data_IF_595705081048
#
_entry.id   IF_595705081048
#
_cell.length_a   1.000
_cell.length_b   1.000
_cell.length_c   1.000
_cell.angle_alpha   90.00
_cell.angle_beta   90.00
_cell.angle_gamma   90.00
#
_symmetry.space_group_name_H-M   'P 1'
#
loop_
_entity.id
_entity.type
_entity.pdbx_description
1 polymer ?
#
# COMPACT_ATOMS: atom_id res chain seq x y z
N UNK A 1 36.13 -3.50 -23.69
CA UNK A 1 34.53 -3.57 -23.57
C UNK A 1 34.29 -3.47 -22.26
N UNK A 2 33.12 -3.10 -22.29
CA UNK A 2 32.55 -2.46 -20.72
C UNK A 2 32.14 -4.37 -20.25
N UNK A 3 33.13 -4.68 -19.24
CA UNK A 3 32.75 -5.70 -18.66
C UNK A 3 31.49 -6.39 -18.51
N UNK A 4 31.17 -7.59 -18.79
CA UNK A 4 29.41 -8.26 -18.37
C UNK A 4 29.39 -7.97 -16.73
N UNK A 5 29.15 -6.92 -16.50
CA UNK A 5 28.51 -7.17 -15.22
C UNK A 5 26.79 -7.31 -14.65
N UNK A 6 26.22 -8.10 -14.26
CA UNK A 6 24.79 -7.85 -14.52
C UNK A 6 24.21 -6.44 -13.85
N UNK A 7 25.02 -5.43 -13.20
CA UNK A 7 24.29 -4.28 -12.82
C UNK A 7 24.11 -3.72 -14.19
N UNK A 8 25.00 -3.61 -15.68
CA UNK A 8 24.70 -2.88 -17.00
C UNK A 8 23.72 -3.44 -16.99
N UNK A 9 22.90 -4.81 -17.32
CA UNK A 9 21.76 -5.10 -17.86
C UNK A 9 20.59 -4.17 -17.32
N UNK A 10 20.61 -3.56 -16.29
CA UNK A 10 19.56 -3.23 -15.58
C UNK A 10 19.46 -1.41 -15.51
N UNK A 11 20.85 -1.13 -16.45
CA UNK A 11 20.76 0.67 -17.02
C UNK A 11 19.80 1.44 -17.30
N UNK A 12 19.21 0.70 -18.39
CA UNK A 12 17.42 1.41 -18.95
C UNK A 12 16.58 1.43 -17.77
N UNK A 13 16.72 0.26 -17.01
CA UNK A 13 15.24 0.19 -15.73
C UNK A 13 15.76 1.46 -14.55
N UNK A 14 16.78 1.69 -14.05
CA UNK A 14 17.37 2.41 -13.61
C UNK A 14 17.27 4.04 -13.78
N UNK A 15 17.89 4.65 -15.04
CA UNK A 15 17.64 5.31 -15.35
C UNK A 15 15.81 6.34 -15.47
N UNK A 16 14.85 4.49 -16.22
CA UNK A 16 13.57 5.46 -16.54
C UNK A 16 13.01 5.33 -14.83
N UNK A 17 13.52 4.54 -14.01
CA UNK A 17 12.86 4.81 -12.37
C UNK A 17 13.31 6.14 -11.98
N UNK A 18 14.65 6.55 -11.89
CA UNK A 18 14.81 7.82 -11.55
C UNK A 18 13.70 9.13 -12.17
N UNK A 19 13.71 8.66 -13.58
CA UNK A 19 12.62 9.45 -14.32
C UNK A 19 11.10 9.20 -13.60
N UNK A 20 10.55 8.37 -13.20
CA UNK A 20 9.48 7.60 -12.78
C UNK A 20 9.46 8.39 -11.38
N UNK A 21 10.83 8.24 -10.12
CA UNK A 21 10.36 8.82 -9.36
C UNK A 21 10.06 10.60 -9.20
N UNK A 22 11.01 11.33 -10.39
CA UNK A 22 10.70 12.92 -10.26
C UNK A 22 9.80 13.26 -11.25
N UNK A 23 9.14 12.48 -11.78
CA UNK A 23 7.08 12.77 -12.02
C UNK A 23 6.39 12.38 -11.22
N UNK A 24 6.82 11.67 -10.55
CA UNK A 24 5.69 11.27 -9.20
C UNK A 24 5.76 12.51 -7.99
N UNK A 25 7.08 13.16 -7.85
CA UNK A 25 7.62 13.91 -6.88
C UNK A 25 7.15 15.01 -7.48
N UNK A 26 7.09 15.72 -8.86
CA UNK A 26 6.59 16.69 -9.80
C UNK A 26 5.19 16.74 -9.26
N UNK A 27 3.93 15.64 -9.61
CA UNK A 27 2.80 15.76 -9.16
C UNK A 27 2.22 15.94 -7.72
N UNK A 28 3.13 15.76 -6.96
CA UNK A 28 2.47 16.13 -5.49
C UNK A 28 3.24 17.70 -5.23
N UNK A 29 4.30 17.99 -5.84
CA UNK A 29 4.92 19.39 -5.77
C UNK A 29 3.61 20.48 -6.69
N UNK A 30 3.58 20.39 -7.60
CA UNK A 30 1.91 20.96 -8.43
C UNK A 30 0.91 20.71 -7.65
N UNK A 31 0.61 19.84 -6.74
CA UNK A 31 -0.77 19.45 -6.17
C UNK A 31 -0.47 20.33 -4.76
N UNK A 32 0.59 20.80 -4.37
CA UNK A 32 0.43 21.60 -2.50
C UNK A 32 1.12 20.30 -1.76
N UNK A 33 1.54 19.75 -1.98
CA UNK A 33 1.77 18.48 -1.24
C UNK A 33 3.39 18.74 -0.51
N UNK A 34 3.83 18.88 0.91
CA UNK A 34 4.68 18.52 1.52
C UNK A 34 5.42 17.72 1.24
N UNK A 35 6.31 17.19 0.61
CA UNK A 35 7.61 16.69 0.76
C UNK A 35 8.24 16.39 2.20
N UNK A 36 7.98 15.18 2.81
CA UNK A 36 8.24 14.75 4.46
C UNK A 36 9.17 13.90 4.53
N UNK A 37 9.92 14.01 5.72
CA UNK A 37 10.78 12.68 6.09
C UNK A 37 10.34 12.29 7.70
N UNK A 38 10.20 11.10 8.10
CA UNK A 38 9.65 10.23 9.32
C UNK A 38 11.31 9.52 9.77
N UNK A 39 11.12 9.25 10.77
CA UNK A 39 12.43 8.52 11.13
C UNK A 39 11.69 6.97 10.66
N UNK A 40 13.29 6.26 10.71
CA UNK A 40 13.47 5.13 9.62
C UNK A 40 13.27 4.03 10.91
N UNK A 41 13.55 4.15 12.15
CA UNK A 41 13.77 3.53 13.53
C UNK A 41 12.92 4.08 14.37
N UNK A 42 11.80 2.62 14.59
CA UNK A 42 10.42 3.47 15.71
C UNK A 42 10.73 2.39 16.97
N UNK A 43 10.04 3.03 17.33
CA UNK A 43 10.03 2.64 18.79
C UNK A 43 8.96 1.54 19.25
N UNK A 44 7.69 1.64 18.13
CA UNK A 44 6.59 0.75 17.93
C UNK A 44 5.71 0.38 17.13
N UNK A 45 5.82 -0.28 15.99
CA UNK A 45 5.93 -0.41 14.52
C UNK A 45 3.69 -0.88 14.89
N UNK A 46 2.89 -0.55 14.34
CA UNK A 46 1.75 -1.13 13.90
C UNK A 46 1.30 -1.99 14.40
N UNK A 47 0.55 -3.26 15.45
CA UNK A 47 0.42 -4.46 15.30
C UNK A 47 0.21 -5.22 14.63
N UNK A 48 0.38 -5.04 12.83
CA UNK A 48 -0.57 -6.19 12.03
C UNK A 48 -0.27 -7.66 11.91
N UNK A 49 -1.25 -8.46 11.73
CA UNK A 49 -1.26 -9.44 12.50
C UNK A 49 0.00 -10.46 11.16
N UNK A 50 -0.17 -10.25 9.81
CA UNK A 50 0.31 -10.36 8.61
C UNK A 50 2.02 -10.14 8.11
N UNK A 51 2.46 -8.98 8.83
CA UNK A 51 3.48 -8.02 8.63
C UNK A 51 4.58 -8.44 9.82
N UNK A 52 6.26 -8.69 9.50
CA UNK A 52 6.69 -8.68 11.02
C UNK A 52 7.86 -7.89 10.41
N UNK A 53 7.89 -7.19 11.72
CA UNK A 53 8.99 -5.35 11.75
C UNK A 53 9.79 -6.08 11.86
N UNK A 54 11.49 -5.65 11.31
CA UNK A 54 12.55 -6.22 11.29
C UNK A 54 13.04 -5.22 12.63
N UNK A 55 13.79 -6.07 14.04
CA UNK A 55 14.52 -5.81 15.16
C UNK A 55 15.51 -4.89 14.91
N UNK A 56 15.68 -3.63 15.27
CA UNK A 56 16.83 -2.59 15.40
C UNK A 56 17.40 -2.46 16.59
N UNK A 57 18.25 -2.86 17.59
CA UNK A 57 18.84 -2.41 18.81
C UNK A 57 17.50 -2.32 19.42
N UNK A 58 17.05 -2.54 20.10
CA UNK A 58 15.68 -2.90 20.96
C UNK A 58 14.23 -1.97 20.60
N UNK A 59 14.55 -1.46 19.03
CA UNK A 59 13.20 -0.60 18.54
C UNK A 59 13.31 -1.72 17.05
N UNK A 60 12.67 -0.74 15.99
CA UNK A 60 11.75 -1.77 15.08
C UNK A 60 12.31 -1.02 13.77
N UNK A 61 12.88 -0.90 12.08
CA UNK A 61 12.84 -0.75 11.52
C UNK A 61 11.49 -0.53 10.93
N UNK A 62 11.11 0.53 9.88
CA UNK A 62 9.49 1.01 10.28
C UNK A 62 9.06 0.09 8.72
N UNK A 63 7.33 -0.29 8.65
CA UNK A 63 7.19 -1.48 7.90
C UNK A 63 6.42 -0.04 6.95
N UNK A 64 6.10 1.15 7.22
CA UNK A 64 5.51 1.67 7.25
C UNK A 64 5.37 2.92 8.09
N UNK A 65 5.94 4.26 7.32
CA UNK A 65 5.77 5.41 7.59
C UNK A 65 4.56 6.26 8.14
N UNK A 66 3.50 5.19 8.21
CA UNK A 66 1.87 5.58 8.30
C UNK A 66 1.78 6.10 10.29
N UNK A 67 2.11 5.63 10.62
CA UNK A 67 1.82 6.12 12.28
C UNK A 67 2.85 7.57 12.48
N UNK A 68 3.63 7.95 12.29
CA UNK A 68 4.07 9.06 12.05
C UNK A 68 3.42 10.30 10.99
N UNK A 69 2.56 10.07 10.02
CA UNK A 69 2.65 10.70 8.92
C UNK A 69 1.10 11.20 9.82
N UNK A 70 0.25 10.38 9.79
CA UNK A 70 -0.63 10.82 11.15
C UNK A 70 -1.05 11.71 12.14
N UNK A 71 0.17 11.64 12.62
CA UNK A 71 0.57 12.60 13.81
C UNK A 71 0.76 13.97 13.42
N UNK A 72 1.32 13.82 11.99
CA UNK A 72 1.50 15.20 11.21
C UNK A 72 0.19 15.63 10.83
N UNK A 73 -0.97 15.30 10.40
CA UNK A 73 -2.42 15.27 10.07
C UNK A 73 -2.68 15.98 11.31
N UNK A 74 -2.87 15.16 12.47
CA UNK A 74 -2.83 15.46 14.23
C UNK A 74 -2.29 17.06 14.45
N UNK A 75 -0.60 17.29 13.75
CA UNK A 75 -0.53 18.57 14.02
C UNK A 75 -0.67 19.59 12.75
N UNK A 76 -1.70 18.97 12.16
CA UNK A 76 -2.63 20.27 10.88
C UNK A 76 -2.00 20.08 9.72
N UNK A 77 -0.60 19.68 9.38
CA UNK A 77 -0.65 19.19 8.22
C UNK A 77 -1.71 18.84 7.11
N UNK A 78 -1.98 19.67 6.25
CA UNK A 78 -3.04 18.77 5.51
C UNK A 78 -2.64 18.21 4.63
N UNK A 79 -1.46 18.14 3.59
CA UNK A 79 -1.13 17.57 2.56
C UNK A 79 0.26 17.16 2.84
N UNK A 80 0.72 15.76 2.61
CA UNK A 80 2.25 15.58 3.40
C UNK A 80 2.25 14.53 2.23
N UNK A 81 3.88 13.78 1.57
CA UNK A 81 3.71 12.78 0.98
C UNK A 81 5.53 12.43 1.23
N UNK A 82 5.25 10.83 1.35
CA UNK A 82 7.01 10.55 1.50
C UNK A 82 7.30 9.46 0.35
N UNK A 83 8.21 9.64 -0.16
CA UNK A 83 9.05 8.28 -0.50
C UNK A 83 10.09 8.02 0.42
N UNK A 84 9.66 6.90 1.29
CA UNK A 84 11.11 6.29 1.65
C UNK A 84 11.10 4.91 1.64
N UNK A 85 12.29 4.31 2.55
CA UNK A 85 12.01 3.10 2.71
C UNK A 85 11.25 1.92 3.62
N UNK A 86 11.12 1.05 4.18
CA UNK A 86 10.05 0.31 4.49
C UNK A 86 10.70 -0.92 4.56
N UNK A 87 10.86 -1.76 5.81
CA UNK A 87 11.14 -3.04 5.63
C UNK A 87 10.25 -4.25 6.18
N UNK A 88 9.99 -5.47 5.62
CA UNK A 88 9.06 -6.56 6.30
C UNK A 88 10.44 -8.01 6.36
N UNK A 89 10.56 -8.40 7.96
CA UNK A 89 10.83 -9.64 8.22
C UNK A 89 10.68 -10.76 7.03
N UNK A 90 11.36 -11.95 6.52
CA UNK A 90 10.63 -13.06 5.80
C UNK A 90 9.79 -12.44 4.48
N UNK A 91 9.96 -11.13 3.80
CA UNK A 91 9.46 -10.89 3.21
C UNK A 91 10.66 -11.01 1.42
N UNK A 92 10.03 -12.20 0.55
CA UNK A 92 10.97 -12.40 -0.53
C UNK A 92 10.55 -13.10 -1.66
N UNK A 93 10.62 -12.54 -2.79
CA UNK A 93 10.23 -13.32 -3.98
C UNK A 93 9.96 -12.72 -5.00
N UNK A 94 9.78 -12.82 -6.13
CA UNK A 94 9.61 -12.44 -7.82
C UNK A 94 9.11 -11.14 -7.81
N UNK A 95 8.11 -10.78 -6.77
CA UNK A 95 7.51 -9.40 -6.56
C UNK A 95 7.49 -8.50 -5.17
N UNK A 96 8.86 -9.43 -4.23
CA UNK A 96 8.59 -8.84 -2.77
C UNK A 96 10.48 -8.56 -2.91
N UNK A 97 10.94 -7.50 -2.11
CA UNK A 97 12.17 -7.40 -1.72
C UNK A 97 11.86 -7.02 0.29
N UNK A 98 12.65 -7.39 0.66
CA UNK A 98 12.45 -7.25 2.47
C UNK A 98 12.84 -5.64 3.11
N UNK A 99 13.03 -5.36 1.97
CA UNK A 99 13.98 -4.03 1.76
C UNK A 99 13.28 -3.25 0.90
N UNK A 100 12.15 -2.16 0.94
CA UNK A 100 11.66 -1.86 -0.33
C UNK A 100 11.03 -0.02 -0.50
N UNK A 101 11.01 0.12 -1.86
CA UNK A 101 9.89 1.14 -2.18
C UNK A 101 8.75 1.56 -1.77
N UNK A 102 8.36 2.28 -0.86
CA UNK A 102 7.31 2.89 -0.41
C UNK A 102 7.19 4.26 -0.82
N UNK A 103 5.84 4.60 -1.48
CA UNK A 103 5.50 6.68 -1.69
C UNK A 103 3.61 6.08 -0.44
N UNK A 104 3.96 7.12 -0.03
CA UNK A 104 2.80 7.33 1.39
C UNK A 104 2.51 9.30 0.83
N UNK A 105 1.19 9.41 0.69
CA UNK A 105 0.33 10.12 1.11
C UNK A 105 -1.18 10.28 1.95
N UNK A 106 -0.96 11.32 2.65
CA UNK A 106 -2.14 11.90 2.76
C UNK A 106 -2.59 13.22 2.89
N UNK A 107 -3.84 13.17 2.82
CA UNK A 107 -5.38 14.46 2.47
C UNK A 107 -6.48 14.73 3.76
N UNK A 108 -5.86 15.96 4.40
CA UNK A 108 -7.12 16.34 5.39
C UNK A 108 -8.40 16.85 4.51
N UNK A 109 -9.53 16.23 4.90
CA UNK A 109 -10.40 16.95 4.34
C UNK A 109 -10.82 15.83 3.09
N UNK A 110 -10.33 14.66 2.89
CA UNK A 110 -11.04 13.43 2.35
C UNK A 110 -11.12 12.24 2.60
N UNK A 111 -11.52 11.43 1.43
CA UNK A 111 -11.71 10.11 1.67
C UNK A 111 -11.42 9.43 0.32
N UNK A 112 -11.38 8.08 0.63
CA UNK A 112 -10.90 7.14 -0.22
C UNK A 112 -11.32 6.91 -1.47
N UNK A 113 -12.74 7.78 -1.94
CA UNK A 113 -12.89 7.60 -3.24
C UNK A 113 -11.76 9.17 -3.57
N UNK A 114 -11.90 10.71 -3.17
CA UNK A 114 -10.85 11.35 -3.45
C UNK A 114 -9.57 10.50 -4.04
N UNK A 115 -9.26 9.75 -2.86
CA UNK A 115 -7.61 8.87 -3.14
C UNK A 115 -7.85 8.19 -4.62
N UNK A 116 -9.02 7.75 -4.70
CA UNK A 116 -9.02 6.73 -5.72
C UNK A 116 -8.82 7.50 -7.45
N UNK A 117 -9.19 9.00 -7.60
CA UNK A 117 -9.10 9.83 -8.03
C UNK A 117 -7.42 10.55 -8.50
N UNK A 118 -7.23 10.87 -7.21
CA UNK A 118 -5.77 11.51 -7.40
C UNK A 118 -4.84 10.18 -7.27
N UNK A 119 -4.83 8.72 -7.35
CA UNK A 119 -4.14 8.09 -7.93
C UNK A 119 -4.47 7.59 -9.38
N UNK A 120 -5.50 7.76 -9.85
CA UNK A 120 -5.99 7.74 -11.48
C UNK A 120 -4.58 8.52 -11.87
N UNK A 121 -4.42 9.95 -11.49
CA UNK A 121 -3.88 10.74 -11.89
C UNK A 121 -2.83 10.73 -11.71
N UNK A 122 -2.21 10.54 -10.54
CA UNK A 122 -0.90 9.96 -10.16
C UNK A 122 0.29 9.00 -10.83
N UNK A 123 -1.19 8.20 -11.20
CA UNK A 123 -0.25 6.61 -11.76
C UNK A 123 0.34 7.12 -13.71
N UNK A 124 -1.08 8.16 -13.64
CA UNK A 124 -0.57 8.31 -15.35
C UNK A 124 0.15 9.35 -15.73
N UNK A 125 0.50 10.41 -14.24
CA UNK A 125 1.67 11.28 -14.71
C UNK A 125 3.07 10.30 -14.52
N UNK A 126 3.08 9.10 -13.50
CA UNK A 126 4.15 8.73 -13.54
C UNK A 126 4.34 7.78 -14.62
N UNK A 127 3.58 6.89 -15.83
CA UNK A 127 3.46 6.03 -16.89
C UNK A 127 4.13 7.16 -17.83
N UNK A 128 3.28 8.38 -18.06
CA UNK A 128 3.15 9.27 -19.06
C UNK A 128 3.07 8.73 -20.72
N UNK A 129 2.49 7.70 -20.48
CA UNK A 129 2.36 6.74 -21.72
C UNK A 129 0.57 6.37 -21.27
N UNK A 130 -0.25 6.20 -22.27
CA UNK A 130 -1.75 6.18 -22.48
C UNK A 130 -1.76 4.55 -22.18
N UNK A 131 -0.85 3.78 -22.79
CA UNK A 131 -1.09 2.01 -22.19
C UNK A 131 0.79 1.57 -22.20
N UNK A 132 0.23 0.50 -21.43
CA UNK A 132 1.36 -0.11 -20.91
C UNK A 132 1.33 -1.71 -21.72
N UNK A 133 2.74 -2.27 -21.89
CA UNK A 133 3.17 -3.83 -21.88
C UNK A 133 3.34 -4.06 -20.60
N UNK A 134 1.98 -5.24 -19.70
CA UNK A 134 2.99 -6.07 -18.95
C UNK A 134 2.68 -7.64 -19.32
N UNK A 135 3.75 -8.11 -19.35
CA UNK A 135 3.73 -10.04 -19.44
C UNK A 135 3.02 -10.49 -20.30
N UNK A 136 2.85 -9.91 -21.84
CA UNK A 136 2.50 -10.03 -22.97
C UNK A 136 1.05 -9.13 -22.79
N UNK A 137 0.55 -8.62 -21.53
CA UNK A 137 -1.10 -8.00 -21.60
C UNK A 137 -0.50 -6.54 -21.96
N UNK A 138 -1.26 -5.90 -22.83
CA UNK A 138 -1.93 -4.39 -23.34
C UNK A 138 -2.61 -3.89 -22.09
N UNK A 139 -2.27 -3.44 -20.95
CA UNK A 139 -3.25 -2.47 -20.12
C UNK A 139 -3.84 -1.12 -20.66
N UNK A 140 -4.36 -0.74 -20.54
CA UNK A 140 -4.96 0.95 -20.83
C UNK A 140 -5.18 1.46 -20.52
N UNK A 141 -4.41 2.51 -19.70
CA UNK A 141 -4.28 3.79 -18.59
C UNK A 141 -5.68 4.75 -18.89
N UNK A 142 -6.52 4.72 -20.24
CA UNK A 142 -6.98 5.92 -20.55
C UNK A 142 -8.08 5.44 -19.39
N UNK A 143 -9.04 6.19 -18.98
CA UNK A 143 -10.14 6.68 -17.47
C UNK A 143 -11.20 6.32 -18.41
N UNK A 144 -12.55 6.29 -17.54
CA UNK A 144 -12.20 6.05 -16.22
C UNK A 144 -11.91 4.37 -15.93
N UNK A 145 -11.42 4.05 -14.73
CA UNK A 145 -10.45 2.78 -14.25
C UNK A 145 -11.98 1.93 -13.81
N UNK A 146 -11.57 0.53 -13.80
CA UNK A 146 -12.66 -0.35 -13.32
C UNK A 146 -12.59 -0.40 -11.92
N UNK A 147 -13.77 0.04 -10.88
CA UNK A 147 -13.98 0.11 -10.09
C UNK A 147 -15.03 -1.40 -9.42
N UNK A 148 -14.91 -2.03 -8.78
CA UNK A 148 -16.08 -3.07 -8.18
C UNK A 148 -15.54 -3.25 -7.15
N UNK A 149 -16.54 -3.60 -6.09
CA UNK A 149 -16.42 -3.59 -4.31
C UNK A 149 -15.95 -5.26 -4.32
N UNK A 150 -15.42 -5.26 -3.23
CA UNK A 150 -15.11 -7.09 -3.00
C UNK A 150 -16.05 -8.15 -2.65
N UNK A 151 -17.18 -7.26 -2.23
CA UNK A 151 -18.98 -7.99 -2.49
C UNK A 151 -19.26 -8.65 -4.00
N UNK A 152 -19.06 -7.64 -4.83
CA UNK A 152 -19.17 -8.13 -6.23
C UNK A 152 -18.20 -9.12 -6.82
N UNK A 153 -16.70 -8.80 -6.08
CA UNK A 153 -15.75 -9.51 -6.71
C UNK A 153 -15.89 -11.24 -6.44
N UNK A 154 -16.47 -11.47 -5.40
CA UNK A 154 -16.79 -12.29 -4.37
C UNK A 154 -17.76 -13.59 -5.42
N UNK A 155 -18.71 -12.08 -5.35
CA UNK A 155 -19.66 -12.68 -6.82
C UNK A 155 -19.32 -13.09 -8.00
N UNK A 156 -18.55 -13.06 -8.53
CA UNK A 156 -18.60 -12.62 -10.37
C UNK A 156 -17.37 -13.75 -9.96
N UNK A 157 -16.36 -14.26 -9.16
CA UNK A 157 -15.13 -14.50 -9.36
C UNK A 157 -14.68 -15.83 -8.50
N UNK A 158 -15.52 -16.13 -7.32
CA UNK A 158 -15.53 -17.34 -6.81
C UNK A 158 -17.10 -17.92 -6.26
N UNK A 159 -17.73 -17.09 -7.03
CA UNK A 159 -19.37 -17.51 -6.78
C UNK A 159 -19.86 -18.29 -5.42
N UNK A 160 -19.26 -17.14 -4.12
CA UNK A 160 -19.74 -16.89 -2.98
C UNK A 160 -19.87 -15.65 -2.53
N UNK A 161 -20.54 -15.71 -0.97
CA UNK A 161 -20.72 -14.37 -0.64
C UNK A 161 -19.36 -14.08 0.20
N UNK A 162 -19.28 -13.12 0.39
CA UNK A 162 -18.35 -12.46 1.95
C UNK A 162 -18.38 -12.92 3.00
N UNK A 163 -19.16 -12.95 3.36
CA UNK A 163 -20.21 -13.30 4.58
C UNK A 163 -19.70 -15.03 4.41
N UNK A 164 -19.99 -15.50 3.52
CA UNK A 164 -19.67 -17.25 3.63
C UNK A 164 -18.12 -17.40 3.68
N UNK A 165 -17.28 -16.55 3.05
CA UNK A 165 -16.30 -16.92 2.76
C UNK A 165 -15.41 -16.33 4.09
N UNK A 166 -16.03 -15.82 4.99
CA UNK A 166 -15.63 -15.35 6.16
C UNK A 166 -16.01 -16.49 7.28
N UNK A 167 -16.97 -16.46 6.99
CA UNK A 167 -17.14 -17.71 8.38
C UNK A 167 -16.83 -19.15 8.19
N UNK A 168 -15.92 -19.35 6.65
CA UNK A 168 -15.21 -20.80 6.48
C UNK A 168 -14.09 -20.17 7.22
N UNK A 169 -13.82 -19.02 7.20
CA UNK A 169 -11.98 -18.61 7.15
C UNK A 169 -11.23 -18.88 5.67
N UNK A 170 -12.07 -18.46 4.75
CA UNK A 170 -11.60 -18.72 3.53
C UNK A 170 -11.54 -17.56 2.92
N UNK A 171 -11.65 -16.34 3.19
CA UNK A 171 -11.73 -14.72 2.77
C UNK A 171 -10.07 -14.72 2.10
N UNK A 172 -9.03 -14.65 2.66
CA UNK A 172 -7.58 -14.44 2.28
C UNK A 172 -7.38 -15.33 1.53
N UNK A 173 -7.61 -16.81 1.21
CA UNK A 173 -7.35 -17.66 0.35
C UNK A 173 -8.19 -17.52 -1.22
N UNK A 174 -9.62 -17.25 -0.83
CA UNK A 174 -10.05 -16.69 -2.29
C UNK A 174 -10.17 -15.38 -3.20
N UNK A 175 -9.48 -14.72 -2.07
CA UNK A 175 -8.64 -13.08 -2.23
C UNK A 175 -7.42 -12.99 -2.77
N UNK A 176 -6.47 -14.16 -2.77
CA UNK A 176 -5.32 -14.34 -3.28
C UNK A 176 -5.35 -15.23 -4.02
N UNK A 177 -6.32 -16.42 -4.90
CA UNK A 177 -6.06 -17.66 -5.26
C UNK A 177 -7.29 -17.19 -6.83
N UNK A 178 -8.63 -16.76 -6.34
CA UNK A 178 -9.58 -16.60 -7.49
C UNK A 178 -9.34 -15.11 -7.80
N UNK A 179 -9.84 -14.06 -6.54
CA UNK A 179 -9.89 -12.37 -7.14
C UNK A 179 -8.93 -11.70 -8.01
N UNK A 180 -7.77 -11.98 -6.93
CA UNK A 180 -6.34 -10.71 -7.46
C UNK A 180 -5.70 -11.31 -8.72
N UNK A 181 -6.06 -12.67 -9.37
CA UNK A 181 -5.06 -12.76 -10.38
C UNK A 181 -5.91 -12.41 -11.35
N UNK A 182 -7.17 -11.80 -11.38
CA UNK A 182 -7.88 -11.46 -12.01
C UNK A 182 -8.03 -10.17 -12.49
N UNK A 183 -7.62 -9.52 -11.40
CA UNK A 183 -7.62 -7.79 -11.64
C UNK A 183 -6.61 -7.03 -12.52
N UNK A 184 -6.79 -6.01 -13.01
CA UNK A 184 -5.88 -5.11 -13.48
C UNK A 184 -5.58 -5.61 -14.96
N UNK A 185 -6.41 -6.74 -15.42
CA UNK A 185 -5.54 -7.40 -16.39
C UNK A 185 -5.41 -6.69 -17.91
N UNK A 186 -6.47 -5.90 -18.09
CA UNK A 186 -6.53 -4.87 -19.68
C UNK A 186 -6.46 -3.67 -19.35
N UNK A 187 -7.37 -3.01 -17.91
CA UNK A 187 -7.05 -1.59 -17.24
C UNK A 187 -6.99 -2.03 -15.84
N UNK A 188 -6.21 -0.63 -15.49
CA UNK A 188 -6.21 -0.57 -13.33
C UNK A 188 -7.61 -1.11 -13.23
N UNK A 189 -7.45 -1.66 -11.96
CA UNK A 189 -8.98 -1.87 -11.33
C UNK A 189 -8.71 -1.67 -9.96
N UNK A 190 -9.47 -0.83 -9.28
CA UNK A 190 -9.62 -0.91 -7.56
C UNK A 190 -11.12 -1.61 -7.14
N UNK A 191 -10.57 -2.22 -6.08
CA UNK A 191 -11.14 -3.18 -5.40
C UNK A 191 -11.54 -2.38 -4.53
N UNK A 192 -12.86 -2.63 -3.29
CA UNK A 192 -13.25 -1.75 -2.61
C UNK A 192 -14.41 -1.45 -2.11
N UNK A 193 -14.34 -1.21 -0.84
CA UNK A 193 -15.10 -1.46 0.60
C UNK A 193 -15.18 -3.12 0.98
N UNK A 194 -14.25 -2.67 1.70
CA UNK A 194 -13.50 -4.41 1.87
C UNK A 194 -14.01 -4.53 3.73
N UNK A 195 -14.27 -6.06 4.09
CA UNK A 195 -15.43 -6.35 5.21
C UNK A 195 -14.63 -5.65 6.50
N UNK A 196 -15.11 -5.34 7.49
CA UNK A 196 -14.83 -4.79 9.30
C UNK A 196 -13.23 -5.71 9.70
N UNK A 197 -13.35 -7.05 9.63
CA UNK A 197 -12.33 -7.49 9.78
C UNK A 197 -10.83 -7.28 8.96
N UNK A 198 -11.01 -6.53 7.54
CA UNK A 198 -9.52 -6.12 7.31
C UNK A 198 -9.58 -4.29 7.21
N UNK A 199 -9.94 -4.41 8.08
CA UNK A 199 -10.24 -2.47 8.63
C UNK A 199 -9.12 -2.16 9.20
N UNK A 200 -8.23 -2.98 9.54
CA UNK A 200 -7.15 -1.96 10.62
C UNK A 200 -7.18 -0.61 11.09
N UNK A 201 -6.71 -0.10 10.07
CA UNK A 201 -6.76 1.26 10.07
C UNK A 201 -7.91 2.29 9.53
N UNK A 202 -8.58 1.86 8.66
CA UNK A 202 -9.77 2.00 7.95
C UNK A 202 -10.74 2.81 8.84
N UNK A 203 -11.58 3.17 8.54
CA UNK A 203 -12.93 3.89 9.15
C UNK A 203 -13.81 2.96 8.46
N UNK A 204 -15.06 2.47 9.37
CA UNK A 204 -15.99 2.58 8.36
C UNK A 204 -16.90 3.19 7.84
N UNK A 205 -17.49 2.25 7.20
CA UNK A 205 -18.76 3.54 6.34
C UNK A 205 -19.68 3.61 7.17
N UNK A 206 -20.18 5.50 6.55
CA UNK A 206 -21.03 5.93 8.00
C UNK A 206 -22.22 5.67 7.71
N UNK A 207 -22.87 4.90 6.55
CA UNK A 207 -24.13 4.76 5.61
C UNK A 207 -24.44 3.48 5.83
N UNK A 208 -23.18 2.46 6.14
CA UNK A 208 -23.27 0.96 5.78
C UNK A 208 -21.85 0.53 6.48
N UNK A 209 -22.23 0.48 7.65
CA UNK A 209 -20.94 0.06 8.52
C UNK A 209 -20.53 -1.69 8.37
N UNK A 210 -21.30 -2.35 7.35
CA UNK A 210 -21.01 -3.07 7.05
C UNK A 210 -19.68 -3.65 6.05
N UNK A 211 -18.98 -2.38 5.86
CA UNK A 211 -17.76 -2.39 4.91
C UNK A 211 -16.98 -1.11 5.49
N UNK A 212 -16.07 -1.21 4.97
CA UNK A 212 -14.78 -0.31 5.35
C UNK A 212 -14.25 0.75 4.46
N UNK A 213 -14.25 1.73 4.39
CA UNK A 213 -13.74 2.92 3.54
C UNK A 213 -12.46 2.72 3.01
N UNK A 214 -12.17 1.31 2.05
CA UNK A 214 -10.61 0.85 1.73
C UNK A 214 -11.08 0.39 0.27
N UNK A 215 -9.38 1.05 -0.40
CA UNK A 215 -9.32 0.01 -1.75
C UNK A 215 -7.71 -0.03 -1.88
N UNK A 216 -7.80 -0.89 -2.83
CA UNK A 216 -6.46 -1.65 -3.23
C UNK A 216 -7.02 -1.39 -5.16
N UNK A 217 -5.71 -0.94 -5.21
CA UNK A 217 -5.53 -1.28 -6.77
C UNK A 217 -4.28 -2.06 -7.38
N UNK A 218 -5.12 -2.53 -8.46
CA UNK A 218 -4.58 -3.53 -9.13
C UNK A 218 -4.43 -3.35 -10.84
N UNK A 219 -2.81 -3.40 -10.79
CA UNK A 219 -1.95 -3.57 -12.32
C UNK A 219 -1.76 -4.97 -12.98
N UNK A 220 -1.95 -4.86 -14.29
CA UNK A 220 -1.52 -6.51 -14.60
C UNK A 220 -0.97 -7.73 -13.36
N UNK A 221 -2.78 -7.87 -12.67
CA UNK A 221 -2.50 -8.77 -11.63
C UNK A 221 -1.69 -8.71 -10.32
N UNK A 222 -1.00 -7.36 -10.31
CA UNK A 222 -0.45 -6.87 -8.93
C UNK A 222 -1.29 -5.88 -7.83
N UNK A 223 -0.97 -5.70 -7.02
CA UNK A 223 -1.36 -4.98 -5.94
C UNK A 223 -0.37 -4.05 -6.19
N UNK A 224 -0.31 -2.72 -6.87
CA UNK A 224 0.13 -1.75 -6.72
C UNK A 224 -0.02 -0.49 -5.04
N UNK A 225 -0.74 -0.45 -4.87
CA UNK A 225 -1.50 0.47 -3.24
C UNK A 225 -3.15 0.18 -3.00
N UNK A 226 -2.39 0.46 -1.36
CA UNK A 226 -3.29 0.00 -0.71
C UNK A 226 -4.04 1.41 0.05
N UNK A 227 -5.19 1.71 0.14
CA UNK A 227 -5.62 3.01 0.45
C UNK A 227 -6.71 2.97 1.61
N UNK A 228 -7.09 3.79 2.97
CA UNK A 228 -8.29 4.39 3.10
C UNK A 228 -9.12 5.34 3.56
N UNK A 229 -10.07 5.66 3.72
CA UNK A 229 -10.60 7.27 4.69
C UNK A 229 -10.22 6.59 6.47
N UNK A 230 -9.50 7.62 6.89
CA UNK A 230 -8.84 7.07 7.91
C UNK A 230 -9.50 7.02 9.53
N UNK A 231 -9.28 6.28 10.02
CA UNK A 231 -10.13 6.04 11.73
C UNK A 231 -9.26 7.00 12.71
N UNK A 232 -10.07 7.91 13.31
CA UNK A 232 -10.19 8.81 13.89
C UNK A 232 -10.46 8.65 15.22
N UNK A 233 -10.71 7.74 15.67
CA UNK A 233 -11.30 7.49 17.08
C UNK A 233 -10.14 6.77 17.27
N UNK A 234 -9.93 7.15 18.68
CA UNK A 234 -8.45 6.50 19.64
C UNK A 234 -8.77 5.47 20.56
N UNK A 235 -10.01 5.11 20.77
CA UNK A 235 -10.97 4.31 22.15
C UNK A 235 -11.30 2.85 20.33
N UNK A 236 -11.56 3.34 19.90
CA UNK A 236 -11.56 1.97 18.67
C UNK A 236 -10.36 1.53 17.76
N UNK A 237 -9.02 2.55 17.83
CA UNK A 237 -8.33 1.87 17.34
C UNK A 237 -7.37 1.21 18.42
N UNK A 238 -7.68 1.54 19.38
CA UNK A 238 -6.87 0.96 20.80
C UNK A 238 -7.31 -0.70 20.19
N UNK A 239 -8.63 -0.93 20.60
CA UNK A 239 -9.66 -1.94 20.41
C UNK A 239 -8.80 -2.66 19.45
N UNK A 240 -8.80 -2.17 18.20
CA UNK A 240 -7.62 -3.32 16.97
C UNK A 240 -6.29 -3.31 17.39
N UNK A 241 -6.00 -2.32 17.59
CA UNK A 241 -4.43 -2.85 18.44
C UNK A 241 -4.09 -3.92 18.86
N UNK A 242 -5.18 -4.02 20.39
CA UNK A 242 -5.64 -5.36 21.06
C UNK A 242 -5.89 -6.45 20.35
N UNK A 243 -6.93 -6.18 19.69
CA UNK A 243 -7.14 -7.39 18.96
C UNK A 243 -5.99 -7.91 17.90
N UNK A 244 -5.04 -7.43 17.41
CA UNK A 244 -4.14 -7.54 16.09
C UNK A 244 -3.35 -8.23 16.85
N UNK A 245 -2.84 -7.39 18.26
CA UNK A 245 -1.67 -8.03 18.74
C UNK A 245 -2.19 -9.40 19.82
N UNK A 246 -3.36 -9.72 20.06
CA UNK A 246 -3.44 -11.37 20.47
C UNK A 246 -3.78 -12.17 19.37
N UNK A 247 -3.88 -11.69 18.35
CA UNK A 247 -3.68 -12.80 16.98
C UNK A 247 -1.85 -12.73 16.74
N UNK A 248 -1.57 -11.86 16.61
CA UNK A 248 -0.11 -12.30 16.66
C UNK A 248 0.12 -12.99 17.90
N UNK A 249 0.01 -12.99 18.92
CA UNK A 249 0.24 -13.92 20.32
C UNK A 249 0.07 -15.20 20.04
N UNK A 250 -1.53 -15.00 19.62
CA UNK A 250 -1.76 -16.91 19.03
C UNK A 250 -1.17 -17.30 17.64
N UNK A 251 -0.30 -16.69 17.18
CA UNK A 251 0.61 -17.22 15.93
C UNK A 251 1.60 -17.24 16.40
N UNK A 252 2.39 -17.35 17.61
CA UNK A 252 3.64 -17.21 18.08
C UNK A 252 4.61 -16.04 18.01
N UNK A 253 3.94 -15.11 17.21
CA UNK A 253 4.85 -14.01 17.05
C UNK A 253 5.04 -12.96 18.34
N UNK A 254 6.37 -12.26 18.11
CA UNK A 254 6.65 -11.62 19.29
C UNK A 254 5.66 -10.11 19.22
N UNK A 255 5.33 -10.08 20.69
CA UNK A 255 4.33 -8.78 20.68
C UNK A 255 5.66 -7.38 20.56
N UNK A 256 4.32 -5.95 19.48
CA UNK A 256 5.01 -5.12 20.09
C UNK A 256 4.55 -4.15 20.98
N UNK A 257 5.60 -3.39 21.42
CA UNK A 257 5.29 -2.05 22.24
C UNK A 257 3.79 -1.19 21.72
N UNK A 258 2.99 -0.76 22.75
CA UNK A 258 1.60 0.12 22.25
C UNK A 258 2.44 1.49 21.65
N UNK A 259 1.76 2.31 20.77
CA UNK A 259 2.10 3.08 19.75
C UNK A 259 1.51 4.13 20.54
N UNK A 260 1.76 4.33 21.91
CA UNK A 260 0.87 5.28 22.62
C UNK A 260 1.10 6.81 22.60
N UNK A 261 1.51 7.10 21.76
CA UNK A 261 1.57 8.57 21.47
C UNK A 261 1.31 9.15 19.53
N UNK A 262 0.88 7.57 19.36
CA UNK A 262 -0.33 7.69 18.08
C UNK A 262 -1.59 7.53 18.29
N UNK A 263 -1.83 6.78 18.79
CA UNK A 263 -3.07 6.80 19.95
C UNK A 263 -3.74 8.22 20.53
N UNK A 264 -2.56 8.86 21.09
CA UNK A 264 -2.65 10.08 21.97
C UNK A 264 -3.41 11.09 21.20
N UNK A 265 -2.37 11.10 19.81
CA UNK A 265 -2.46 12.04 18.76
C UNK A 265 -3.92 11.97 17.73
N UNK A 266 -4.32 10.90 18.01
CA UNK A 266 -5.52 10.46 16.61
C UNK A 266 -6.63 11.12 16.94
N UNK A 267 -7.21 11.36 17.95
CA UNK A 267 -8.59 12.46 18.43
C UNK A 267 -8.66 13.95 17.86
N UNK A 268 -7.41 14.68 17.07
CA UNK A 268 -6.60 15.89 16.80
C UNK A 268 -6.64 15.59 15.07
N UNK A 269 -6.47 14.41 14.80
CA UNK A 269 -6.73 14.15 13.78
C UNK A 269 -7.48 14.48 12.78
N UNK A 270 -8.04 15.77 11.67
CA UNK A 270 -8.86 15.89 10.87
C UNK A 270 -9.69 14.77 10.32
N UNK A 271 -10.27 14.57 9.56
CA UNK A 271 -10.91 13.78 8.82
C UNK A 271 -10.27 13.81 7.52
N UNK A 272 -9.68 12.44 7.09
CA UNK A 272 -8.39 12.35 6.20
C UNK A 272 -8.44 11.07 5.54
N UNK A 273 -7.99 11.02 4.49
CA UNK A 273 -7.57 9.89 3.75
C UNK A 273 -6.33 9.77 3.70
N UNK A 274 -5.71 8.08 3.20
CA UNK A 274 -4.15 7.90 3.76
C UNK A 274 -4.08 6.79 2.41
N UNK A 275 -2.72 6.33 1.68
CA UNK A 275 -2.44 5.33 1.00
C UNK A 275 -1.37 5.08 0.80
N UNK A 276 -0.56 4.10 0.97
CA UNK A 276 0.35 3.71 0.83
C UNK A 276 0.63 2.86 -1.02
N UNK A 277 1.71 3.06 -1.37
CA UNK A 277 1.70 2.67 -3.09
C UNK A 277 3.17 2.35 -3.24
N UNK A 278 3.07 1.11 -3.94
CA UNK A 278 4.54 0.29 -3.73
C UNK A 278 5.25 0.81 -5.15
N UNK A 279 6.08 2.00 -5.04
CA UNK A 279 6.46 2.35 -6.25
C UNK A 279 7.81 1.19 -6.46
N UNK A 280 8.63 0.40 -6.36
CA UNK A 280 9.31 -0.90 -6.88
C UNK A 280 7.89 -1.34 -8.22
N UNK A 281 7.28 -2.26 -7.48
CA UNK A 281 5.74 -2.90 -7.95
C UNK A 281 5.44 -2.29 -9.18
N UNK A 282 5.00 -0.87 -9.24
CA UNK A 282 4.75 0.31 -10.06
C UNK A 282 5.51 0.36 -11.39
N UNK A 283 7.08 0.69 -10.80
CA UNK A 283 7.94 0.90 -11.87
C UNK A 283 8.20 -0.84 -12.51
N UNK A 284 7.73 -1.75 -11.82
CA UNK A 284 8.27 -3.26 -12.38
C UNK A 284 7.26 -3.29 -13.54
N UNK A 285 5.60 -2.49 -13.26
CA UNK A 285 4.64 -3.02 -13.76
C UNK A 285 4.84 -1.85 -15.27
N UNK A 286 5.27 -0.89 -15.53
CA UNK A 286 5.75 0.53 -16.36
C UNK A 286 6.75 0.00 -17.37
N UNK A 287 7.57 -1.05 -16.51
CA UNK A 287 8.61 -0.85 -17.61
C UNK A 287 8.87 -2.36 -18.19
N UNK A 288 7.75 -3.52 -17.92
CA UNK A 288 7.65 -5.11 -18.13
C UNK A 288 8.46 -5.95 -17.73
N UNK A 289 8.64 -5.61 -16.59
CA UNK A 289 9.55 -6.17 -15.65
C UNK A 289 9.33 -7.61 -14.88
N UNK A 290 9.47 -8.43 -15.10
CA UNK A 290 9.45 -9.86 -14.48
C UNK A 290 9.49 -10.19 -13.06
N UNK A 291 10.80 -9.72 -12.73
CA UNK A 291 11.37 -9.56 -11.90
C UNK A 291 11.66 -8.32 -11.05
N UNK A 292 11.09 -7.99 -9.82
CA UNK A 292 11.36 -6.48 -8.46
C UNK A 292 12.96 -7.11 -8.94
N UNK A 293 13.84 -7.44 -8.81
CA UNK A 293 15.36 -7.42 -8.98
C UNK A 293 15.53 -6.65 -10.14
N UNK A 294 15.29 -6.54 -11.02
CA UNK A 294 15.37 -5.80 -12.34
C UNK A 294 14.91 -4.08 -12.53
N UNK A 295 14.29 -3.73 -11.60
CA UNK A 295 13.81 -2.47 -11.05
C UNK A 295 14.68 -1.98 -9.86
N UNK A 296 15.80 -2.47 -9.49
CA UNK A 296 16.56 -2.13 -8.06
C UNK A 296 17.87 -2.08 -8.83
N UNK A 297 19.22 -1.86 -8.07
CA UNK A 297 20.51 -1.22 -8.25
C UNK A 297 20.73 -3.03 -7.69
N UNK A 298 20.51 -3.15 -6.57
CA UNK A 298 21.31 -4.00 -5.51
C UNK A 298 20.03 -4.69 -4.99
N UNK A 299 19.82 -5.79 -5.10
CA UNK A 299 19.23 -6.54 -3.83
C UNK A 299 20.56 -7.15 -2.71
N UNK A 300 20.21 -7.28 -1.33
CA UNK A 300 20.81 -7.78 -0.36
C UNK A 300 21.70 -8.58 -0.72
N UNK A 301 20.69 -9.52 -1.19
CA UNK A 301 21.73 -11.22 -1.03
C UNK A 301 22.74 -10.96 -2.73
N UNK A 302 23.03 -9.64 -3.28
CA UNK A 302 24.24 -9.65 -4.62
C UNK A 302 25.19 -8.79 -3.64
N UNK A 303 25.48 -8.61 -2.47
CA UNK A 303 26.21 -7.60 -1.77
C UNK A 303 26.89 -9.01 -1.01
#
# INVERSE_FOLDING_TARGET
MPGNWPLSKRRKALVERGAIFNRVRSFFQEKGYLEVETPFRIPAPAPEAHIDAVASAGWFLQTSPELCMKRMLAAGYQRIFQICRCWRDGERGVRHLSEFTMLEWYRAGADYRHLMEETEALVQAAAALPRIGYRGLTIDLALPWERVTVAEAFRLYAGTSVSEALGAGSFDQIMVEQIEPRLGLTRPTFIYDYPPCCAALARLKKDDPTVAERFELYIGGLEIANAFSELTDPAEQRIRFEAAAAERASSGKAPYPVAEKFLAALGAMPDSAGIALGLDRLVMVLLDAESIDEVVAFTTEEL
#
